data_IF_501456054154
#
_entry.id   IF_501456054154
#
_cell.length_a   1.000
_cell.length_b   1.000
_cell.length_c   1.000
_cell.angle_alpha   90.00
_cell.angle_beta   90.00
_cell.angle_gamma   90.00
#
_symmetry.space_group_name_H-M   'P 1'
#
loop_
_entity.id
_entity.type
_entity.pdbx_description
1 polymer ?
#
# COMPACT_ATOMS: atom_id res chain seq x y z
N UNK A 1 32.64 6.18 -14.66
CA UNK A 1 31.69 6.19 -13.34
C UNK A 1 33.36 5.00 -12.59
N UNK A 2 33.22 5.31 -11.61
CA UNK A 2 33.91 4.66 -10.96
C UNK A 2 33.50 4.26 -9.15
N UNK A 3 34.02 2.57 -8.95
CA UNK A 3 32.44 1.74 -8.38
C UNK A 3 32.35 2.31 -6.99
N UNK A 4 33.31 3.07 -6.52
CA UNK A 4 33.06 3.69 -5.04
C UNK A 4 32.05 5.31 -5.52
N UNK A 5 32.15 5.75 -5.94
CA UNK A 5 30.99 6.81 -6.52
C UNK A 5 29.68 6.09 -6.93
N UNK A 6 29.47 5.03 -8.05
CA UNK A 6 28.36 4.39 -8.01
C UNK A 6 27.44 3.84 -6.88
N UNK A 7 28.50 3.36 -5.77
CA UNK A 7 28.06 2.69 -4.48
C UNK A 7 27.09 4.09 -3.58
N UNK A 8 28.01 5.07 -3.46
CA UNK A 8 27.37 6.22 -3.41
C UNK A 8 26.04 6.57 -3.63
N UNK A 9 25.22 6.55 -5.35
CA UNK A 9 24.43 7.11 -5.63
C UNK A 9 23.77 5.92 -5.55
N UNK A 10 23.73 4.74 -5.54
CA UNK A 10 23.40 3.33 -5.26
C UNK A 10 22.59 3.12 -4.04
N UNK A 11 23.05 3.44 -3.34
CA UNK A 11 22.57 3.74 -1.55
C UNK A 11 21.11 4.46 -1.51
N UNK A 12 21.42 5.70 -2.31
CA UNK A 12 20.02 6.46 -2.51
C UNK A 12 19.22 6.23 -3.52
N UNK A 13 19.41 5.76 -4.49
CA UNK A 13 18.51 4.91 -5.32
C UNK A 13 17.79 3.81 -4.98
N UNK A 14 18.86 3.14 -3.73
CA UNK A 14 18.01 1.81 -3.32
C UNK A 14 17.20 1.95 -2.33
N UNK A 15 17.36 3.20 -1.36
CA UNK A 15 16.13 3.86 -0.43
C UNK A 15 14.96 4.47 -0.98
N UNK A 16 15.42 5.01 -1.91
CA UNK A 16 14.62 6.03 -2.69
C UNK A 16 13.84 5.27 -3.52
N UNK A 17 14.18 4.44 -4.57
CA UNK A 17 13.41 3.01 -5.26
C UNK A 17 12.47 2.05 -4.67
N UNK A 18 13.25 1.43 -3.46
CA UNK A 18 12.69 0.52 -2.44
C UNK A 18 11.33 0.10 -2.44
N UNK A 19 10.19 1.88 -2.13
CA UNK A 19 9.22 1.15 -2.25
C UNK A 19 7.68 1.35 -3.48
N UNK A 20 8.86 1.68 -4.31
CA UNK A 20 8.11 1.84 -5.91
C UNK A 20 8.31 0.35 -6.63
N UNK A 21 9.68 -0.17 -6.45
CA UNK A 21 9.30 -2.00 -6.67
C UNK A 21 9.27 -2.42 -6.13
N UNK A 22 8.88 -2.60 -4.67
CA UNK A 22 8.00 -2.68 -3.57
C UNK A 22 6.14 -3.35 -4.63
N UNK A 23 5.89 -2.03 -4.58
CA UNK A 23 4.59 -1.80 -5.72
C UNK A 23 4.63 -2.39 -7.09
N UNK A 24 5.13 -2.54 -8.09
CA UNK A 24 5.44 -3.20 -9.46
C UNK A 24 5.56 -4.56 -8.78
N UNK A 25 6.43 -5.11 -8.10
CA UNK A 25 6.27 -6.65 -7.48
C UNK A 25 4.57 -7.07 -7.39
N UNK A 26 4.59 -6.05 -6.00
CA UNK A 26 3.33 -6.79 -5.59
C UNK A 26 2.00 -6.57 -6.39
N UNK A 27 2.14 -5.38 -7.44
CA UNK A 27 1.26 -5.46 -8.68
C UNK A 27 1.03 -6.80 -9.46
N UNK A 28 2.16 -7.00 -10.66
CA UNK A 28 2.82 -7.98 -10.86
C UNK A 28 2.42 -9.78 -10.51
N UNK A 29 2.08 -10.07 -8.98
CA UNK A 29 2.06 -10.93 -8.31
C UNK A 29 0.03 -11.15 -8.28
N UNK A 30 -0.06 -9.97 -8.06
CA UNK A 30 -1.76 -10.35 -7.03
C UNK A 30 -2.64 -10.20 -8.75
N UNK A 31 -2.20 -9.20 -9.64
CA UNK A 31 -2.63 -9.06 -10.98
C UNK A 31 -2.69 -10.88 -12.11
N UNK A 32 -2.09 -10.87 -11.19
CA UNK A 32 -2.38 -12.65 -12.27
C UNK A 32 -3.46 -13.49 -12.05
N UNK A 33 -4.45 -13.23 -11.24
CA UNK A 33 -5.74 -13.62 -10.58
C UNK A 33 -6.08 -14.17 -11.91
N UNK A 34 -6.84 -15.07 -11.96
CA UNK A 34 -8.03 -15.11 -13.06
C UNK A 34 -9.19 -14.19 -13.37
N UNK A 35 -9.18 -14.13 -11.89
CA UNK A 35 -10.61 -13.70 -11.42
C UNK A 35 -11.16 -13.25 -10.37
N UNK A 36 -11.65 -12.00 -9.36
CA UNK A 36 -11.55 -11.81 -8.26
C UNK A 36 -11.75 -13.06 -7.11
N UNK A 37 -11.01 -13.03 -6.29
CA UNK A 37 -11.12 -14.17 -5.14
C UNK A 37 -10.04 -13.65 -4.00
N UNK A 38 -9.85 -14.87 -3.46
CA UNK A 38 -8.57 -15.16 -2.10
C UNK A 38 -7.60 -15.71 -2.33
N UNK A 39 -6.42 -15.84 -2.37
CA UNK A 39 -4.97 -16.38 -2.64
C UNK A 39 -4.85 -17.31 -1.31
N UNK A 40 -4.90 -18.35 -1.65
CA UNK A 40 -4.92 -19.86 -0.34
C UNK A 40 -5.73 -19.38 0.24
N UNK A 41 -6.91 -18.62 0.24
CA UNK A 41 -8.20 -18.73 0.98
C UNK A 41 -8.04 -16.99 2.26
N UNK A 42 -7.06 -16.39 1.62
CA UNK A 42 -6.77 -15.14 2.82
C UNK A 42 -6.77 -13.76 2.69
N UNK A 43 -5.88 -13.96 1.10
CA UNK A 43 -5.43 -12.54 0.70
C UNK A 43 -6.51 -11.99 -0.44
N UNK A 44 -7.38 -11.03 -0.12
CA UNK A 44 -7.91 -10.80 -1.79
C UNK A 44 -7.08 -10.07 -3.12
N UNK A 45 -7.11 -11.01 -4.25
CA UNK A 45 -6.61 -10.74 -4.79
C UNK A 45 -7.54 -10.59 -6.52
N UNK A 46 -7.21 -9.95 -7.23
CA UNK A 46 -8.31 -9.85 -8.74
C UNK A 46 -7.31 -9.45 -9.92
N UNK A 47 -7.69 -9.82 -11.36
CA UNK A 47 -6.76 -9.27 -12.50
C UNK A 47 -7.19 -7.56 -12.17
N UNK A 48 -5.82 -7.16 -12.87
CA UNK A 48 -5.81 -5.56 -13.12
C UNK A 48 -7.36 -5.04 -13.31
N UNK A 49 -7.50 -3.92 -12.89
CA UNK A 49 -8.74 -3.11 -13.41
C UNK A 49 -10.06 -3.60 -12.26
N UNK A 50 -9.49 -4.37 -11.39
CA UNK A 50 -10.93 -4.94 -10.58
C UNK A 50 -10.41 -5.23 -8.91
N UNK A 51 -11.31 -5.92 -8.07
CA UNK A 51 -10.86 -5.25 -6.66
C UNK A 51 -12.01 -6.72 -6.22
N UNK A 52 -10.85 -7.86 -5.58
CA UNK A 52 -11.60 -8.79 -4.52
C UNK A 52 -11.75 -7.42 -2.62
N UNK A 53 -12.72 -8.51 -2.48
CA UNK A 53 -12.73 -8.00 -1.24
C UNK A 53 -12.95 -9.28 0.15
N UNK A 54 -12.67 -8.85 1.30
CA UNK A 54 -13.10 -10.07 2.41
C UNK A 54 -14.44 -10.00 2.73
N UNK A 55 -15.10 -11.13 3.05
CA UNK A 55 -15.71 -10.95 4.00
C UNK A 55 -16.23 -11.42 5.50
N UNK A 56 -14.76 -11.17 6.00
CA UNK A 56 -14.54 -10.85 7.40
C UNK A 56 -13.15 -10.37 7.91
N UNK A 57 -12.75 -10.14 8.79
CA UNK A 57 -11.65 -9.90 9.06
C UNK A 57 -10.25 -10.73 8.46
N UNK A 58 -8.75 -10.36 8.22
CA UNK A 58 -8.21 -11.36 7.46
C UNK A 58 -7.58 -11.72 8.44
N UNK A 59 -7.28 -13.25 8.19
CA UNK A 59 -6.72 -13.99 9.11
C UNK A 59 -5.51 -13.99 9.93
N UNK A 60 -5.06 -13.54 10.88
CA UNK A 60 -3.42 -13.29 11.81
C UNK A 60 -2.53 -14.13 10.63
N UNK A 61 -2.78 -15.41 9.93
CA UNK A 61 -1.50 -15.95 9.26
C UNK A 61 -1.22 -15.43 8.20
N UNK A 62 -1.86 -14.14 7.36
CA UNK A 62 -1.72 -13.98 6.13
C UNK A 62 0.13 -12.74 6.57
N UNK A 63 1.00 -12.94 5.10
CA UNK A 63 2.14 -12.65 5.66
C UNK A 63 2.75 -11.42 4.20
N UNK A 64 1.19 -11.23 3.39
CA UNK A 64 1.47 -10.48 2.31
C UNK A 64 1.86 -8.94 2.69
N UNK A 65 0.89 -8.23 3.30
CA UNK A 65 0.76 -7.39 4.27
C UNK A 65 1.43 -6.77 5.43
N UNK A 66 2.55 -6.49 6.05
CA UNK A 66 2.66 -6.02 7.53
C UNK A 66 1.65 -5.12 8.19
N UNK A 67 1.39 -5.94 9.12
CA UNK A 67 0.78 -5.33 10.47
C UNK A 67 -0.74 -4.62 10.03
N UNK A 68 -1.48 -5.88 9.46
CA UNK A 68 -3.30 -5.29 9.46
C UNK A 68 -3.54 -5.40 10.19
N UNK A 69 -4.55 -4.04 10.40
CA UNK A 69 -5.69 -3.71 11.30
C UNK A 69 -6.94 -4.83 11.49
N UNK A 70 -7.52 -4.65 12.74
CA UNK A 70 -8.68 -5.92 13.03
C UNK A 70 -9.91 -5.75 13.34
N UNK A 71 -10.10 -4.40 12.43
CA UNK A 71 -11.38 -3.44 13.09
C UNK A 71 -11.80 -3.20 11.65
N UNK A 72 -11.29 -3.67 10.32
CA UNK A 72 -12.32 -3.47 9.46
C UNK A 72 -12.25 -4.39 8.54
N UNK A 73 -13.09 -5.02 7.27
CA UNK A 73 -12.71 -6.21 6.30
C UNK A 73 -12.11 -5.27 5.43
N UNK A 74 -11.15 -5.89 4.74
CA UNK A 74 -10.76 -5.31 3.57
C UNK A 74 -10.96 -5.99 2.47
N UNK A 75 -10.61 -4.85 1.16
CA UNK A 75 -10.46 -5.24 0.17
C UNK A 75 -8.86 -5.07 -0.37
N UNK A 76 -8.96 -5.62 -2.13
CA UNK A 76 -7.51 -5.16 -2.32
C UNK A 76 -7.61 -5.07 -4.00
N UNK A 77 -7.45 -4.19 -4.84
CA UNK A 77 -6.94 -4.19 -6.35
C UNK A 77 -5.87 -3.02 -7.16
N UNK A 78 -5.04 -4.00 -8.03
CA UNK A 78 -4.43 -2.89 -8.42
C UNK A 78 -4.68 -2.59 -10.04
N UNK A 79 -4.13 -1.68 -10.18
CA UNK A 79 -4.62 -0.72 -11.52
C UNK A 79 -3.92 -0.07 -12.74
N UNK A 80 -3.42 -0.55 -13.42
CA UNK A 80 -2.74 0.48 -14.41
C UNK A 80 -3.61 1.62 -15.40
N UNK A 81 -3.86 2.44 -14.98
CA UNK A 81 -4.43 3.79 -15.31
C UNK A 81 -4.24 4.38 -16.68
N UNK A 82 -2.78 4.42 -17.13
CA UNK A 82 -2.44 4.41 -18.68
C UNK A 82 -2.75 3.38 -19.76
N UNK A 83 -3.69 2.57 -19.31
CA UNK A 83 -4.05 1.48 -19.57
C UNK A 83 -5.38 1.95 -20.14
N UNK A 84 -6.34 1.70 -19.32
CA UNK A 84 -7.87 2.31 -19.00
C UNK A 84 -7.90 2.77 -17.70
N UNK A 85 -9.37 3.59 -17.41
CA UNK A 85 -9.39 4.21 -16.49
C UNK A 85 -10.60 3.55 -15.91
N UNK A 86 -10.84 3.12 -14.37
CA UNK A 86 -11.63 2.12 -13.75
C UNK A 86 -13.04 3.21 -13.11
N UNK A 87 -13.99 1.92 -12.59
CA UNK A 87 -15.29 3.01 -12.02
C UNK A 87 -15.42 1.87 -10.90
N UNK A 88 -15.22 2.87 -9.70
CA UNK A 88 -14.97 2.77 -8.36
C UNK A 88 -16.47 2.48 -8.12
N UNK A 89 -17.44 1.74 -7.34
CA UNK A 89 -18.52 1.33 -7.04
C UNK A 89 -18.86 1.59 -5.77
N UNK A 90 -19.31 3.05 -5.32
CA UNK A 90 -19.29 3.24 -3.45
C UNK A 90 -20.99 3.26 -3.58
N UNK A 91 -21.36 2.03 -2.37
CA UNK A 91 -23.09 1.95 -1.72
C UNK A 91 -22.92 2.50 -0.57
N UNK A 92 -24.66 2.60 -0.25
CA UNK A 92 -24.71 3.52 0.97
C UNK A 92 -24.05 2.90 2.11
N UNK A 93 -23.16 3.04 2.85
CA UNK A 93 -22.57 2.51 4.43
C UNK A 93 -23.25 2.83 5.52
N UNK A 94 -24.14 4.29 5.45
CA UNK A 94 -24.88 4.95 6.29
C UNK A 94 -23.99 5.48 7.28
N UNK A 95 -24.08 4.92 8.55
CA UNK A 95 -23.18 5.75 9.56
C UNK A 95 -22.04 4.70 9.77
N UNK A 96 -21.85 3.87 9.35
CA UNK A 96 -20.42 2.64 8.93
C UNK A 96 -19.22 3.39 8.85
N UNK A 97 -18.22 3.35 9.23
CA UNK A 97 -17.06 4.35 8.67
C UNK A 97 -16.81 3.50 7.60
N UNK A 98 -16.10 4.15 6.67
CA UNK A 98 -15.67 3.68 5.63
C UNK A 98 -14.71 4.60 5.14
N UNK A 99 -13.31 4.09 3.81
CA UNK A 99 -12.37 4.72 3.10
C UNK A 99 -12.40 3.30 1.98
N UNK A 100 -11.90 4.35 1.04
CA UNK A 100 -11.39 3.68 -0.21
C UNK A 100 -9.79 4.50 -0.42
N UNK A 101 -9.01 3.62 0.48
CA UNK A 101 -7.58 4.52 0.53
C UNK A 101 -7.03 3.77 -0.85
N UNK A 102 -7.03 5.16 -1.62
CA UNK A 102 -6.09 5.11 -3.26
C UNK A 102 -4.53 5.15 -3.15
N UNK A 103 -3.41 4.39 -3.30
CA UNK A 103 -2.19 4.77 -3.34
C UNK A 103 -1.87 4.59 -4.67
N UNK A 104 -0.95 6.22 -5.17
CA UNK A 104 0.08 6.05 -6.28
C UNK A 104 1.53 5.13 -6.13
N UNK A 105 2.05 4.68 -7.08
CA UNK A 105 2.94 4.37 -7.40
C UNK A 105 4.15 4.33 -6.31
N UNK A 106 3.99 5.22 -5.68
CA UNK A 106 5.27 5.78 -4.82
C UNK A 106 4.49 5.78 -3.06
N UNK A 107 3.34 4.97 -3.05
CA UNK A 107 2.56 4.73 -1.82
C UNK A 107 2.18 6.30 -1.11
N UNK A 108 2.29 7.27 -1.95
CA UNK A 108 1.69 8.15 -1.24
C UNK A 108 -0.32 8.23 -1.75
N UNK A 109 -1.18 8.60 -0.81
CA UNK A 109 -2.81 8.02 -0.77
C UNK A 109 -2.55 9.41 -1.94
N UNK A 110 -3.62 9.45 -2.44
CA UNK A 110 -4.49 10.62 -3.50
C UNK A 110 -5.91 10.08 -3.62
N UNK A 111 -6.74 10.87 -3.78
CA UNK A 111 -8.45 10.93 -3.61
C UNK A 111 -8.91 11.27 -2.48
N UNK A 112 -10.24 11.07 -2.22
CA UNK A 112 -11.07 11.58 -1.33
C UNK A 112 -12.01 11.14 -1.02
N UNK A 113 -12.04 9.58 -1.02
CA UNK A 113 -13.33 8.29 -1.37
C UNK A 113 -13.56 7.99 0.19
N UNK A 114 -14.20 8.56 0.88
CA UNK A 114 -14.52 8.11 1.91
C UNK A 114 -15.67 8.90 2.86
N UNK A 115 -15.37 8.05 4.39
CA UNK A 115 -16.87 8.70 5.31
C UNK A 115 -16.23 10.43 5.85
N UNK A 116 -14.62 10.56 5.45
CA UNK A 116 -14.29 11.71 6.89
C UNK A 116 -14.26 12.85 5.49
N UNK A 117 -14.91 11.93 4.10
CA UNK A 117 -14.87 13.25 3.25
C UNK A 117 -16.46 13.13 2.55
N UNK A 118 -17.62 13.16 3.62
CA UNK A 118 -18.56 13.24 3.25
C UNK A 118 -18.96 12.56 1.57
N UNK A 119 -18.47 11.87 0.98
CA UNK A 119 -18.69 11.11 0.01
C UNK A 119 -19.71 10.39 -0.28
N UNK A 120 -20.63 10.69 -1.29
CA UNK A 120 -21.76 10.26 -1.58
C UNK A 120 -21.99 8.73 -2.07
N UNK A 121 -22.88 7.92 -2.04
CA UNK A 121 -23.00 6.72 -2.82
C UNK A 121 -23.00 6.80 -4.11
N UNK A 122 -22.38 6.20 -4.96
CA UNK A 122 -22.51 5.96 -6.32
C UNK A 122 -21.44 5.73 -7.00
N UNK A 123 -21.07 5.78 -8.26
CA UNK A 123 -19.88 5.78 -9.44
C UNK A 123 -19.04 6.85 -9.36
N UNK A 124 -17.73 6.93 -9.19
CA UNK A 124 -16.98 7.53 -9.23
C UNK A 124 -15.45 7.06 -10.39
N UNK A 125 -15.36 7.70 -11.19
CA UNK A 125 -13.97 6.93 -12.25
C UNK A 125 -12.89 7.83 -11.32
N UNK A 126 -12.14 6.73 -11.49
CA UNK A 126 -10.43 6.64 -11.42
C UNK A 126 -9.42 6.87 -12.90
N UNK A 127 -8.67 7.72 -12.80
CA UNK A 127 -8.38 8.08 -13.97
C UNK A 127 -7.08 8.35 -13.98
N UNK A 128 -5.69 7.98 -14.91
CA UNK A 128 -4.13 7.97 -14.61
C UNK A 128 -3.95 9.81 -14.95
N UNK A 129 -2.68 9.88 -14.80
CA UNK A 129 -1.98 11.26 -15.22
C UNK A 129 -2.05 12.14 -16.73
N UNK A 130 -2.38 11.17 -17.72
CA UNK A 130 -2.29 11.72 -18.71
C UNK A 130 -3.66 11.66 -19.87
N UNK A 131 -4.90 10.85 -18.83
CA UNK A 131 -6.22 10.71 -18.97
C UNK A 131 -7.07 12.44 -19.72
N UNK A 132 -7.43 12.11 -21.16
CA UNK A 132 -8.24 13.59 -21.28
C UNK A 132 -9.24 13.00 -22.25
N UNK A 133 -10.23 11.87 -21.83
CA UNK A 133 -11.47 11.41 -21.93
C UNK A 133 -12.64 12.11 -21.44
N UNK A 134 -13.74 11.79 -21.44
CA UNK A 134 -14.72 12.21 -21.08
C UNK A 134 -15.52 11.44 -20.30
N UNK A 135 -15.82 12.36 -19.40
CA UNK A 135 -16.70 11.29 -18.17
C UNK A 135 -17.72 10.80 -18.49
N UNK A 136 -18.86 9.75 -18.40
CA UNK A 136 -19.52 9.57 -18.65
C UNK A 136 -20.58 9.88 -17.73
N UNK A 137 -22.08 9.61 -18.23
CA UNK A 137 -23.16 10.07 -17.83
C UNK A 137 -23.43 9.27 -16.28
N UNK A 138 -23.79 9.44 -15.36
CA UNK A 138 -23.69 9.02 -13.82
C UNK A 138 -22.71 8.48 -12.91
N UNK A 139 -21.50 8.76 -13.59
CA UNK A 139 -20.13 9.40 -13.01
C UNK A 139 -20.48 10.51 -11.80
N UNK A 140 -20.06 10.85 -10.99
CA UNK A 140 -20.26 11.36 -9.24
C UNK A 140 -18.91 12.29 -9.16
N UNK A 141 -18.01 11.54 -9.77
CA UNK A 141 -16.75 12.84 -9.61
C UNK A 141 -15.70 11.93 -10.57
N UNK A 142 -14.20 12.53 -10.09
CA UNK A 142 -13.50 11.74 -11.16
C UNK A 142 -12.47 11.89 -9.99
N UNK A 143 -11.38 11.23 -9.92
CA UNK A 143 -10.48 11.04 -9.09
C UNK A 143 -9.15 10.53 -10.02
N UNK A 144 -8.10 11.54 -9.97
CA UNK A 144 -6.89 11.50 -10.74
C UNK A 144 -6.19 10.96 -9.71
N UNK A 145 -5.11 9.82 -10.60
CA UNK A 145 -3.70 9.34 -9.93
C UNK A 145 -2.78 10.33 -10.70
N UNK A 146 -1.95 10.51 -9.68
CA UNK A 146 -0.64 10.96 -10.30
C UNK A 146 0.44 10.01 -10.84
N UNK A 147 -0.37 8.60 -10.49
CA UNK A 147 0.97 7.82 -11.45
C UNK A 147 -0.14 6.73 -12.16
N UNK A 148 0.53 6.43 -13.19
CA UNK A 148 -0.39 4.81 -13.95
C UNK A 148 -0.57 3.42 -12.87
N UNK A 149 0.36 3.15 -12.02
CA UNK A 149 0.09 2.24 -11.56
C UNK A 149 -0.56 2.65 -10.38
N UNK A 150 -1.52 2.30 -10.09
CA UNK A 150 -2.74 2.94 -8.56
C UNK A 150 -2.70 1.35 -7.82
N UNK A 151 -2.91 1.20 -6.67
CA UNK A 151 -3.61 0.71 -5.80
C UNK A 151 -5.08 1.33 -4.81
N UNK A 152 -5.97 -0.22 -4.77
CA UNK A 152 -6.72 0.55 -3.93
C UNK A 152 -7.61 -0.38 -3.28
N UNK A 153 -7.28 -0.03 -1.80
CA UNK A 153 -8.20 -0.74 -0.52
C UNK A 153 -9.31 -0.10 0.01
N UNK A 154 -10.21 -0.80 -0.30
CA UNK A 154 -11.50 -0.73 0.96
C UNK A 154 -11.08 -0.72 1.81
N UNK A 155 -11.42 -0.01 3.14
CA UNK A 155 -11.25 -0.62 4.42
C UNK A 155 -13.05 -0.28 4.90
N UNK A 156 -13.59 -0.74 5.58
CA UNK A 156 -14.94 -0.68 6.03
C UNK A 156 -15.09 -1.68 7.38
N UNK A 157 -15.58 -0.19 8.30
CA UNK A 157 -15.25 -0.60 10.04
C UNK A 157 -16.39 -2.21 10.33
N UNK A 158 -16.00 -3.13 10.94
CA UNK A 158 -17.18 -4.07 11.27
C UNK A 158 -16.44 -4.31 12.64
N UNK A 159 -17.52 -4.46 13.73
CA UNK A 159 -17.97 -5.25 15.05
C UNK A 159 -17.41 -6.39 14.86
N UNK A 160 -16.75 -6.55 15.72
CA UNK A 160 -16.67 -8.21 16.71
C UNK A 160 -17.82 -9.07 16.84
N UNK A 161 -19.14 -8.40 16.63
CA UNK A 161 -20.55 -8.82 16.64
C UNK A 161 -21.02 -9.34 15.97
N UNK A 162 -21.65 -11.25 16.07
CA UNK A 162 -22.96 -12.03 15.04
C UNK A 162 -23.38 -11.14 14.40
N UNK A 163 -23.88 -10.08 14.98
CA UNK A 163 -24.88 -9.20 14.57
C UNK A 163 -24.31 -8.03 13.38
N UNK A 164 -23.22 -7.50 13.53
CA UNK A 164 -22.68 -6.62 12.78
C UNK A 164 -21.70 -7.73 11.61
N UNK A 165 -21.52 -8.74 11.76
CA UNK A 165 -21.07 -9.55 10.93
C UNK A 165 -21.88 -9.57 9.48
N UNK A 166 -22.77 -10.20 10.00
CA UNK A 166 -24.13 -10.37 9.25
C UNK A 166 -24.67 -9.18 8.60
N UNK A 167 -24.94 -7.72 9.56
CA UNK A 167 -25.06 -6.68 8.88
C UNK A 167 -24.23 -6.22 7.82
N UNK A 168 -22.68 -6.24 8.03
CA UNK A 168 -22.22 -5.96 6.93
C UNK A 168 -21.99 -6.37 5.18
N UNK A 169 -22.78 -7.57 5.10
CA UNK A 169 -22.68 -8.10 3.94
C UNK A 169 -23.23 -7.78 2.65
N UNK A 170 -24.30 -7.07 2.81
CA UNK A 170 -24.78 -6.29 2.01
C UNK A 170 -23.90 -4.88 0.88
N UNK A 171 -23.78 -4.93 1.72
CA UNK A 171 -22.84 -3.41 2.11
C UNK A 171 -21.31 -3.76 1.24
N UNK A 172 -20.53 -4.76 1.68
CA UNK A 172 -19.86 -4.69 0.78
C UNK A 172 -19.51 -5.40 -0.21
N UNK A 173 -20.50 -6.49 -0.47
CA UNK A 173 -21.15 -7.40 -1.86
C UNK A 173 -21.45 -5.81 -3.20
N UNK A 174 -21.53 -4.83 -2.58
CA UNK A 174 -21.39 -3.74 -3.33
C UNK A 174 -20.19 -2.74 -3.50
N UNK A 175 -19.01 -3.33 -3.15
CA UNK A 175 -17.89 -2.80 -3.28
C UNK A 175 -17.05 -3.38 -4.47
N UNK A 176 -17.63 -2.93 -5.48
CA UNK A 176 -17.24 -3.45 -6.94
C UNK A 176 -16.21 -2.62 -7.66
N UNK A 177 -15.02 -2.44 -8.26
CA UNK A 177 -14.31 -1.75 -9.18
C UNK A 177 -13.98 -3.00 -10.46
N UNK A 178 -14.46 -1.79 -11.44
CA UNK A 178 -14.22 -2.54 -12.17
C UNK A 178 -13.73 -1.70 -13.82
N UNK A 179 -13.17 -2.14 -15.07
CA UNK A 179 -13.22 -1.40 -16.22
C UNK A 179 -13.99 -0.09 -16.91
N UNK A 180 -13.64 0.92 -17.39
CA UNK A 180 -14.60 1.87 -17.71
C UNK A 180 -15.21 1.16 -19.05
N UNK A 181 -15.22 0.74 -19.48
CA UNK A 181 -15.45 0.02 -20.70
C UNK A 181 -16.52 -1.11 -20.18
N UNK A 182 -16.99 -1.50 -19.15
CA UNK A 182 -17.87 -2.16 -18.69
C UNK A 182 -18.72 -1.51 -17.73
N UNK A 183 -18.67 -0.17 -17.73
CA UNK A 183 -20.18 0.75 -17.52
C UNK A 183 -21.02 1.21 -18.08
N UNK A 184 -22.09 0.77 -17.07
CA UNK A 184 -23.72 0.66 -17.60
C UNK A 184 -24.51 1.74 -16.74
N UNK A 185 -24.03 2.29 -15.77
CA UNK A 185 -24.70 3.03 -14.46
C UNK A 185 -25.78 2.68 -13.61
N UNK A 186 -25.43 0.91 -13.80
CA UNK A 186 -25.96 0.06 -12.52
C UNK A 186 -25.18 -0.22 -11.72
N UNK A 187 -25.65 -0.53 -10.43
CA UNK A 187 -24.78 -0.80 -9.03
C UNK A 187 -25.20 -2.54 -9.60
N UNK A 188 -23.39 -2.87 -9.11
CA UNK A 188 -23.13 -4.47 -8.91
C UNK A 188 -23.26 -5.27 -8.05
N UNK A 189 -23.63 -6.45 -7.95
CA UNK A 189 -23.09 -7.00 -6.82
C UNK A 189 -22.51 -8.53 -7.11
N UNK A 190 -21.69 -8.57 -5.89
CA UNK A 190 -20.96 -9.66 -5.71
C UNK A 190 -20.91 -10.24 -4.00
N UNK A 191 -21.33 -11.43 -4.60
CA UNK A 191 -21.49 -12.33 -3.26
C UNK A 191 -19.90 -12.64 -2.55
N UNK A 192 -19.51 -11.78 -1.22
CA UNK A 192 -17.68 -12.00 -1.08
C UNK A 192 -17.58 -13.26 -0.42
N UNK A 193 -18.82 -13.93 0.05
CA UNK A 193 -18.93 -14.79 0.90
C UNK A 193 -18.38 -16.39 0.69
N UNK A 194 -18.85 -16.01 -0.95
CA UNK A 194 -18.36 -16.96 -1.86
C UNK A 194 -17.20 -17.15 -2.86
N UNK A 195 -16.29 -15.60 -2.34
CA UNK A 195 -15.08 -15.86 -2.97
C UNK A 195 -14.29 -16.83 -3.57
N UNK A 196 -13.78 -16.87 -4.59
CA UNK A 196 -13.06 -18.41 -5.18
C UNK A 196 -11.71 -18.33 -4.07
N UNK A 197 -11.39 -19.43 -3.91
CA UNK A 197 -10.29 -19.56 -3.79
C UNK A 197 -9.64 -19.99 -4.73
N UNK A 198 -8.30 -18.88 -4.98
CA UNK A 198 -7.23 -18.98 -5.43
C UNK A 198 -5.77 -19.58 -5.60
N UNK A 199 -5.43 -20.62 -5.82
CA UNK A 199 -4.26 -21.16 -5.49
C UNK A 199 -2.91 -20.39 -5.81
N UNK A 200 -2.07 -20.16 -4.71
CA UNK A 200 -0.32 -19.92 -4.91
C UNK A 200 0.22 -20.25 -4.15
N UNK A 201 1.92 -20.11 -4.71
CA UNK A 201 2.49 -20.77 -3.92
C UNK A 201 2.48 -20.50 -2.37
N UNK A 202 2.45 -21.68 -1.66
CA UNK A 202 2.58 -22.02 -0.35
C UNK A 202 3.83 -20.71 0.36
N UNK A 203 3.03 -19.79 1.21
CA UNK A 203 4.04 -18.83 2.04
C UNK A 203 5.12 -20.02 3.09
N UNK A 204 6.51 -19.98 2.68
CA UNK A 204 7.23 -20.75 2.93
C UNK A 204 8.30 -20.08 4.16
N UNK A 205 7.74 -19.23 4.73
CA UNK A 205 8.87 -18.67 5.69
C UNK A 205 8.23 -18.23 7.02
N UNK A 206 9.01 -17.55 7.83
CA UNK A 206 8.50 -17.41 9.41
C UNK A 206 8.25 -15.67 9.41
N UNK A 207 7.93 -15.02 8.12
CA UNK A 207 8.01 -13.71 8.44
C UNK A 207 7.42 -13.22 6.52
N UNK A 208 6.84 -11.77 6.72
CA UNK A 208 6.55 -11.19 5.59
C UNK A 208 7.28 -11.77 4.14
N UNK A 209 6.48 -11.66 3.39
CA UNK A 209 6.66 -12.05 1.49
C UNK A 209 7.68 -10.58 1.39
N UNK A 210 9.01 -11.19 0.97
CA UNK A 210 9.97 -10.74 0.30
C UNK A 210 9.87 -9.78 -1.09
N UNK A 211 8.88 -8.91 -1.24
CA UNK A 211 8.49 -8.34 -2.25
C UNK A 211 9.58 -7.13 -3.21
N UNK A 212 10.84 -7.20 -2.42
CA UNK A 212 12.17 -7.03 -2.81
C UNK A 212 13.16 -7.65 -2.90
N UNK A 213 13.74 -7.80 -3.83
CA UNK A 213 15.05 -8.42 -3.64
C UNK A 213 16.26 -7.87 -4.09
N UNK A 214 17.49 -7.74 -3.09
CA UNK A 214 18.02 -6.46 -3.61
C UNK A 214 19.05 -6.77 -4.43
N UNK A 215 19.11 -8.12 -5.08
CA UNK A 215 20.11 -8.64 -6.25
C UNK A 215 19.54 -7.81 -7.34
N UNK A 216 17.99 -8.22 -7.24
CA UNK A 216 17.14 -7.98 -8.50
C UNK A 216 16.72 -6.60 -9.20
N UNK A 217 16.83 -5.68 -7.58
CA UNK A 217 16.07 -4.25 -7.49
C UNK A 217 17.19 -3.50 -8.67
N UNK A 218 18.47 -3.68 -9.21
CA UNK A 218 18.61 -2.51 -10.48
C UNK A 218 18.43 -3.02 -11.52
N UNK A 219 17.89 -4.03 -11.92
CA UNK A 219 17.57 -5.15 -12.81
C UNK A 219 15.73 -4.23 -13.02
N UNK A 220 15.11 -4.47 -12.32
CA UNK A 220 13.65 -4.00 -12.04
C UNK A 220 13.60 -2.05 -12.16
N UNK A 221 14.78 -1.31 -11.66
CA UNK A 221 14.96 0.24 -11.36
C UNK A 221 14.70 0.70 -12.06
N UNK A 222 15.02 0.89 -13.72
CA UNK A 222 14.66 0.87 -14.62
C UNK A 222 13.32 1.39 -14.97
N UNK A 223 12.60 0.29 -14.77
CA UNK A 223 10.87 0.51 -15.08
C UNK A 223 10.25 1.58 -13.88
N UNK A 224 10.61 1.41 -12.76
CA UNK A 224 10.40 2.25 -11.81
C UNK A 224 10.45 4.28 -12.71
N UNK A 225 11.87 4.43 -13.20
CA UNK A 225 12.06 5.66 -13.61
C UNK A 225 11.26 5.87 -15.03
N UNK A 226 11.04 4.66 -15.87
CA UNK A 226 10.10 5.00 -17.03
C UNK A 226 8.54 5.41 -16.63
N UNK A 227 8.24 4.52 -15.40
CA UNK A 227 6.71 4.81 -15.11
C UNK A 227 6.08 5.88 -14.53
N UNK A 228 7.14 5.64 -13.69
CA UNK A 228 6.72 6.72 -12.39
C UNK A 228 7.33 8.18 -13.03
N UNK A 229 6.36 9.61 -12.70
CA UNK A 229 7.03 10.64 -13.52
C UNK A 229 8.08 11.30 -11.95
N UNK A 230 8.65 11.80 -12.38
CA UNK A 230 9.30 12.61 -11.00
C UNK A 230 8.48 13.43 -10.48
N UNK A 231 8.44 13.39 -9.13
CA UNK A 231 7.79 14.98 -8.28
C UNK A 231 9.23 16.05 -8.53
N UNK A 232 8.10 17.47 -8.23
CA UNK A 232 9.04 18.67 -8.75
C UNK A 232 10.76 18.64 -7.88
N UNK A 233 11.47 18.53 -8.73
CA UNK A 233 12.44 18.49 -8.11
C UNK A 233 13.62 17.23 -7.87
N UNK A 234 12.71 16.56 -8.31
CA UNK A 234 13.68 15.26 -8.66
C UNK A 234 13.99 14.91 -10.10
N UNK A 235 14.24 15.46 -11.01
CA UNK A 235 14.21 15.84 -12.45
C UNK A 235 15.80 14.93 -12.17
N UNK A 236 16.69 16.16 -11.23
CA UNK A 236 17.84 16.15 -11.25
C UNK A 236 18.12 14.51 -10.66
N UNK A 237 17.68 14.13 -9.64
CA UNK A 237 17.65 12.90 -9.06
C UNK A 237 17.57 11.76 -10.08
N UNK A 238 16.21 11.75 -11.16
CA UNK A 238 16.29 11.22 -11.99
C UNK A 238 17.31 11.18 -13.22
N UNK A 239 18.19 11.80 -13.55
CA UNK A 239 18.97 11.99 -14.21
C UNK A 239 20.35 11.45 -13.86
N UNK A 240 20.86 11.49 -12.21
CA UNK A 240 21.67 11.21 -12.10
C UNK A 240 21.51 9.15 -11.49
N UNK A 241 20.21 9.18 -11.73
CA UNK A 241 20.05 7.20 -11.70
C UNK A 241 20.04 6.64 -12.89
N UNK A 242 19.33 7.80 -13.74
CA UNK A 242 19.68 7.01 -15.30
C UNK A 242 21.21 6.73 -15.42
N UNK A 243 21.52 7.77 -15.33
CA UNK A 243 23.32 7.79 -15.36
C UNK A 243 23.85 6.56 -14.85
N UNK A 244 23.79 6.58 -14.00
CA UNK A 244 24.46 5.42 -12.66
C UNK A 244 23.45 3.87 -13.50
N UNK A 245 22.65 3.68 -13.71
CA UNK A 245 22.15 2.47 -14.86
C UNK A 245 22.74 2.28 -15.77
N UNK A 246 23.25 3.36 -16.54
CA UNK A 246 23.91 3.01 -18.21
C UNK A 246 25.16 2.98 -17.66
N UNK A 247 26.16 3.34 -16.56
CA UNK A 247 27.28 3.22 -16.35
C UNK A 247 27.13 1.64 -16.04
N UNK A 248 26.22 1.17 -15.25
CA UNK A 248 26.09 -0.42 -14.86
C UNK A 248 25.97 -1.07 -16.07
N UNK A 249 25.41 -0.88 -17.11
CA UNK A 249 24.89 -1.56 -18.47
C UNK A 249 26.32 -1.61 -18.97
N UNK A 250 26.96 -0.97 -19.09
CA UNK A 250 28.42 -0.88 -19.62
C UNK A 250 29.97 -1.39 -19.13
N UNK A 251 29.52 -1.59 -17.82
CA UNK A 251 30.80 -1.86 -16.70
C UNK A 251 30.25 -2.92 -15.98
N UNK A 252 31.05 -4.22 -15.90
CA UNK A 252 30.67 -5.27 -14.67
C UNK A 252 30.85 -4.84 -13.37
N UNK A 253 32.02 -4.21 -13.34
CA UNK A 253 32.31 -3.87 -11.93
C UNK A 253 31.12 -2.77 -11.59
N UNK A 254 30.92 -1.71 -12.40
CA UNK A 254 29.93 -0.92 -11.64
C UNK A 254 28.85 -1.51 -11.16
N UNK A 255 28.11 -2.62 -12.57
CA UNK A 255 27.01 -3.61 -11.82
C UNK A 255 27.31 -4.08 -10.46
N UNK A 256 28.38 -4.86 -10.84
CA UNK A 256 28.85 -5.76 -9.40
C UNK A 256 28.53 -4.80 -7.97
N UNK A 257 29.16 -3.68 -8.15
CA UNK A 257 29.16 -2.63 -6.92
C UNK A 257 27.96 -2.60 -6.38
N UNK A 258 26.69 -2.42 -7.78
CA UNK A 258 25.18 -1.53 -7.04
C UNK A 258 24.80 -3.04 -6.52
N UNK A 259 25.06 -4.05 -7.00
CA UNK A 259 24.52 -5.71 -6.51
C UNK A 259 24.87 -5.64 -5.03
N UNK A 260 25.88 -5.58 -4.42
CA UNK A 260 26.89 -5.24 -3.35
C UNK A 260 25.78 -4.43 -2.42
N UNK A 261 25.78 -2.97 -3.26
CA UNK A 261 25.27 -2.01 -2.29
C UNK A 261 23.67 -2.25 -1.84
N UNK A 262 23.23 -2.54 -2.48
CA UNK A 262 21.75 -2.93 -2.74
C UNK A 262 21.25 -3.99 -1.49
N UNK A 263 22.52 -5.16 -1.34
CA UNK A 263 22.18 -6.46 -0.43
C UNK A 263 23.01 -5.66 1.32
N UNK A 264 24.01 -4.74 0.92
CA UNK A 264 24.26 -3.91 1.82
C UNK A 264 23.63 -3.10 2.69
N UNK A 265 22.52 -2.32 1.97
CA UNK A 265 21.79 -1.12 2.26
C UNK A 265 20.41 -2.02 3.03
N UNK A 266 19.95 -3.39 2.16
CA UNK A 266 18.85 -3.74 2.70
C UNK A 266 18.98 -4.23 4.36
N UNK A 267 20.23 -4.75 4.74
CA UNK A 267 21.14 -5.22 6.16
C UNK A 267 20.61 -3.99 7.26
N UNK A 268 21.64 -2.78 6.40
CA UNK A 268 22.01 -1.36 6.98
C UNK A 268 21.02 -0.84 7.62
N UNK A 269 19.95 -0.96 6.65
CA UNK A 269 19.28 0.65 6.18
C UNK A 269 17.30 -0.11 6.57
N UNK A 270 17.23 -1.16 5.59
CA UNK A 270 16.18 -1.30 5.34
C UNK A 270 15.27 -2.81 6.82
N UNK A 271 16.09 -3.24 6.50
CA UNK A 271 16.09 -4.23 7.78
C UNK A 271 15.73 -3.53 9.41
N UNK A 272 16.22 -2.42 9.63
CA UNK A 272 16.17 -2.16 10.97
C UNK A 272 14.80 -1.37 10.86
N UNK A 273 14.10 -1.16 10.24
CA UNK A 273 12.84 -0.40 9.73
C UNK A 273 11.69 -1.40 10.32
N UNK A 274 11.74 -2.63 11.01
CA UNK A 274 10.88 -3.34 11.30
C UNK A 274 11.05 -2.85 12.96
N UNK A 275 12.08 -2.19 13.43
CA UNK A 275 11.44 -1.59 14.88
C UNK A 275 11.03 -0.23 14.85
N UNK A 276 9.89 -0.41 15.65
CA UNK A 276 9.24 1.01 15.60
C UNK A 276 10.16 2.21 15.98
N UNK A 277 10.71 2.20 16.53
CA UNK A 277 11.57 3.26 16.84
C UNK A 277 12.24 4.03 15.52
N UNK A 278 12.36 2.97 14.69
CA UNK A 278 13.05 3.79 13.38
C UNK A 278 11.56 4.38 12.10
N UNK A 279 10.24 4.21 12.67
CA UNK A 279 9.09 4.71 11.97
C UNK A 279 8.79 5.64 12.37
N UNK A 280 8.54 6.77 11.62
CA UNK A 280 8.01 8.36 12.20
C UNK A 280 8.78 8.96 13.33
N UNK A 281 8.17 9.63 14.08
CA UNK A 281 8.55 10.31 14.88
C UNK A 281 8.25 9.88 16.41
N UNK A 282 8.73 10.30 17.87
CA UNK A 282 8.23 10.24 18.77
C UNK A 282 7.39 10.81 19.29
N UNK A 283 6.41 10.31 19.77
CA UNK A 283 4.84 10.27 20.45
C UNK A 283 5.27 10.68 21.78
N UNK A 284 6.49 9.92 22.48
CA UNK A 284 6.13 10.53 23.90
C UNK A 284 6.30 8.91 24.77
N UNK A 285 6.79 8.59 26.03
CA UNK A 285 6.87 7.61 26.59
C UNK A 285 6.93 6.21 25.91
N UNK A 286 8.24 6.47 25.38
CA UNK A 286 8.39 5.15 24.27
C UNK A 286 7.57 4.96 23.34
N UNK A 287 6.80 5.57 22.84
CA UNK A 287 5.78 5.65 21.49
C UNK A 287 6.74 5.89 20.15
N UNK A 288 6.34 5.59 19.11
CA UNK A 288 6.54 6.48 17.91
C UNK A 288 5.66 6.23 17.13
N UNK A 289 5.04 7.60 16.14
CA UNK A 289 3.91 7.32 15.53
C UNK A 289 4.51 8.06 14.04
N UNK A 290 3.47 7.21 13.05
CA UNK A 290 3.82 8.03 11.83
C UNK A 290 3.38 9.63 11.72
N UNK A 291 4.32 10.64 11.32
CA UNK A 291 3.90 12.30 10.98
C UNK A 291 3.24 12.45 10.20
N UNK A 292 3.64 11.76 8.74
CA UNK A 292 2.62 12.68 7.95
C UNK A 292 1.85 11.17 7.34
N UNK A 293 1.77 10.21 7.48
CA UNK A 293 1.57 9.26 7.09
C UNK A 293 1.77 8.89 5.36
N UNK A 294 0.70 8.36 4.44
CA UNK A 294 0.97 8.19 2.93
C UNK A 294 0.74 9.81 2.51
N UNK A 295 1.01 10.69 2.92
CA UNK A 295 1.77 12.14 2.53
C UNK A 295 3.35 12.46 2.64
N UNK A 296 4.09 11.49 2.53
CA UNK A 296 5.39 11.55 2.45
C UNK A 296 6.05 12.53 1.45
N UNK A 297 5.37 13.20 0.57
CA UNK A 297 6.08 14.00 -0.50
C UNK A 297 8.09 13.41 -0.64
N UNK A 298 8.30 14.47 0.16
CA UNK A 298 10.10 14.43 -0.53
C UNK A 298 10.73 13.76 0.61
N UNK A 299 9.86 12.78 1.59
CA UNK A 299 10.17 12.41 3.13
C UNK A 299 10.46 10.70 2.08
N UNK A 300 11.72 10.69 1.95
CA UNK A 300 11.92 9.22 1.94
C UNK A 300 12.52 8.31 2.76
N UNK A 301 12.70 8.88 3.96
CA UNK A 301 13.10 8.32 4.96
C UNK A 301 11.63 7.41 5.45
N UNK A 302 10.81 8.22 5.89
CA UNK A 302 9.87 7.64 6.39
C UNK A 302 8.78 7.10 5.29
N UNK A 303 8.23 7.18 4.18
CA UNK A 303 8.34 6.63 3.07
C UNK A 303 8.53 5.19 3.19
N UNK A 304 10.01 5.39 2.82
CA UNK A 304 10.57 3.74 2.39
C UNK A 304 10.59 2.57 4.30
N UNK A 305 10.47 3.34 5.29
CA UNK A 305 10.55 3.19 6.52
C UNK A 305 8.91 2.37 6.66
N UNK A 306 7.86 2.98 6.32
CA UNK A 306 6.68 2.83 6.19
C UNK A 306 6.31 1.38 5.45
N UNK A 307 6.69 1.39 3.97
CA UNK A 307 6.54 1.08 2.91
C UNK A 307 7.18 -0.34 3.71
N UNK A 308 8.28 -0.54 4.47
CA UNK A 308 8.75 -2.35 4.50
C UNK A 308 7.99 -2.35 6.03
N UNK A 309 7.53 -1.62 7.16
CA UNK A 309 7.18 -2.17 8.27
C UNK A 309 5.53 -1.85 8.57
N UNK A 310 4.75 -1.16 7.52
CA UNK A 310 3.33 -1.15 7.71
C UNK A 310 2.75 -0.58 6.42
N UNK A 311 3.02 -0.92 5.10
CA UNK A 311 2.98 -0.58 3.76
C UNK A 311 1.32 0.14 3.95
N UNK A 312 1.01 1.28 3.44
CA UNK A 312 -0.78 1.39 2.88
C UNK A 312 -0.84 2.04 3.97
N UNK A 313 -0.38 3.26 4.96
CA UNK A 313 -1.36 3.61 6.04
C UNK A 313 -2.19 4.93 5.18
N UNK A 314 -3.07 5.04 5.75
CA UNK A 314 -3.99 6.03 5.70
C UNK A 314 -3.37 7.79 5.76
N UNK A 315 -3.71 8.41 5.48
CA UNK A 315 -3.99 9.80 5.89
C UNK A 315 -3.73 10.03 7.01
N UNK A 316 -3.32 10.81 7.61
CA UNK A 316 -3.40 11.56 9.11
C UNK A 316 -5.05 11.94 9.75
N UNK A 317 -5.74 12.52 8.88
CA UNK A 317 -7.04 12.76 8.98
C UNK A 317 -8.05 11.44 8.88
N UNK A 318 -7.77 10.21 8.25
CA UNK A 318 -8.15 9.29 8.01
C UNK A 318 -8.29 8.21 9.46
N UNK A 319 -6.94 8.05 9.69
CA UNK A 319 -5.80 7.23 10.86
C UNK A 319 -4.84 7.50 11.21
N UNK A 320 -4.81 7.19 13.05
CA UNK A 320 -3.73 7.69 12.98
C UNK A 320 -2.81 6.80 13.93
N UNK A 321 -1.81 5.99 13.59
CA UNK A 321 -1.13 5.07 14.54
C UNK A 321 0.01 5.50 15.31
N UNK A 322 0.14 4.96 16.72
CA UNK A 322 0.75 4.91 17.69
C UNK A 322 2.13 3.66 17.30
N UNK A 323 2.50 3.14 17.65
CA UNK A 323 3.52 1.70 17.95
C UNK A 323 4.85 2.09 19.18
N UNK A 324 5.12 0.80 19.84
CA UNK A 324 5.91 0.40 20.10
C UNK A 324 6.53 -1.02 20.47
N UNK A 325 7.91 -1.17 20.53
CA UNK A 325 8.33 -2.30 20.52
C UNK A 325 9.08 -2.38 22.58
N UNK A 326 8.87 -1.53 23.25
CA UNK A 326 9.35 -1.65 24.25
C UNK A 326 8.27 -1.00 25.78
N UNK A 327 8.52 -1.71 26.66
CA UNK A 327 7.85 -1.44 27.60
C UNK A 327 8.25 -0.10 28.39
N UNK A 328 7.76 0.46 29.32
CA UNK A 328 8.14 1.76 30.08
C UNK A 328 9.56 1.69 30.64
N UNK A 329 10.24 0.34 30.56
CA UNK A 329 12.20 0.60 31.16
C UNK A 329 12.67 0.42 30.08
N UNK A 330 12.15 0.43 28.90
CA UNK A 330 12.96 0.54 27.35
C UNK A 330 13.19 -1.33 27.08
N UNK A 331 13.29 -2.39 27.76
CA UNK A 331 13.25 -3.99 27.41
C UNK A 331 11.73 -3.93 26.43
N UNK A 332 12.32 -4.90 25.41
CA UNK A 332 11.56 -5.34 25.03
C UNK A 332 10.03 -6.15 24.95
N UNK A 333 9.14 -5.65 24.38
CA UNK A 333 7.86 -6.32 24.48
C UNK A 333 7.71 -8.06 24.16
N UNK A 334 8.00 -8.71 25.56
CA UNK A 334 7.47 -10.57 24.98
C UNK A 334 6.66 -11.06 25.84
N UNK A 335 5.40 -12.01 24.61
CA UNK A 335 4.21 -12.26 24.98
C UNK A 335 4.21 -13.28 26.08
N UNK A 336 5.42 -13.53 26.85
CA UNK A 336 5.80 -13.87 28.62
C UNK A 336 5.56 -13.26 29.46
N UNK A 337 5.60 -11.84 29.12
CA UNK A 337 5.36 -11.00 29.96
C UNK A 337 4.00 -10.45 30.54
N UNK A 338 3.68 -9.64 31.82
CA UNK A 338 2.11 -9.08 31.61
C UNK A 338 2.72 -7.16 31.63
N UNK A 339 1.95 -6.50 30.39
CA UNK A 339 1.93 -5.28 30.53
C UNK A 339 0.68 -4.41 30.70
N UNK A 340 0.64 -3.20 31.30
CA UNK A 340 -0.51 -2.46 31.34
C UNK A 340 -0.73 -1.07 30.43
N UNK A 341 -1.30 -0.61 29.70
CA UNK A 341 -1.39 0.66 28.68
C UNK A 341 -2.69 1.28 29.71
N UNK A 342 -2.26 2.62 30.43
CA UNK A 342 -3.48 3.07 31.30
C UNK A 342 -3.39 4.38 30.59
N UNK A 343 -4.61 4.66 30.33
CA UNK A 343 -5.24 6.50 29.91
C UNK A 343 -6.12 6.58 31.16
N UNK A 344 -5.55 8.04 31.94
CA UNK A 344 -6.60 8.51 33.12
C UNK A 344 -7.51 8.96 32.67
N UNK A 345 -8.69 9.14 33.53
CA UNK A 345 -10.06 9.76 32.93
C UNK A 345 -9.94 10.72 32.27
N UNK A 346 -10.57 11.01 31.05
CA UNK A 346 -10.47 12.14 30.26
C UNK A 346 -9.03 12.15 29.38
N UNK A 347 -8.51 11.64 29.31
CA UNK A 347 -7.03 11.23 28.31
C UNK A 347 -7.06 10.38 27.39
N UNK A 348 -8.71 9.90 27.35
CA UNK A 348 -8.42 8.92 25.99
C UNK A 348 -8.35 9.41 25.04
N UNK A 349 -7.26 8.86 23.77
CA UNK A 349 -6.67 9.59 22.68
C UNK A 349 -8.09 10.19 21.90
N UNK A 350 -7.72 10.98 21.52
CA UNK A 350 -8.58 11.56 20.52
C UNK A 350 -9.23 11.23 19.19
N UNK A 351 -10.57 10.83 19.39
CA UNK A 351 -10.85 9.76 18.20
C UNK A 351 -11.73 10.88 17.41
#
# INVERSE_FOLDING_TARGET
>A
MFPSYAKTVGKIAYVWGWPMVNMLNRSATITKAPEPGLLNGILPVAPRGQVAMLHDYIDPAETFVTCPNQDVVYGLGFFSLDEEPVVIQVPDFGERFWVYAMYDARTDQFGELGKPYGTEPGHYLVVGPGWEGETPEGIKGVVHSPTALANVIPRVFMNDTPEDREAIQPVIDQIVVYPLEEFDGKMKTIDWSEAPNIPGPASKGDGETKWVVPEKFFDQFGEVLDTVPPLPGEEALYAQFRLLLHAAANDPAIKEALVETAVETEGEVIKPFFEWKHNGVPAGNGWNRSKNNAEFGLDYFNRTSTAKSNMFDNRPNETQYFYTDYDSSGADLEGSGNYEITFAPGQDPPV
#
